data_IF_284333918969
#
_entry.id   IF_284333918969
#
_cell.length_a   1.000
_cell.length_b   1.000
_cell.length_c   1.000
_cell.angle_alpha   90.00
_cell.angle_beta   90.00
_cell.angle_gamma   90.00
#
_symmetry.space_group_name_H-M   'P 1'
#
loop_
_entity.id
_entity.type
_entity.pdbx_description
1 polymer ?
#
# COMPACT_ATOMS: atom_id res chain seq x y z
N UNK A 1 -22.37 0.45 -23.05
CA UNK A 1 -21.66 0.07 -23.49
C UNK A 1 -20.18 0.95 -23.24
N UNK A 2 -19.35 0.94 -22.46
CA UNK A 2 -18.56 2.21 -22.36
C UNK A 2 -17.39 1.96 -22.97
N UNK A 3 -17.00 2.78 -23.65
CA UNK A 3 -15.73 2.25 -24.90
C UNK A 3 -14.45 2.34 -23.83
N UNK A 4 -13.70 1.29 -23.85
CA UNK A 4 -12.40 0.93 -23.35
C UNK A 4 -11.14 1.56 -23.83
N UNK A 5 -10.82 2.88 -23.35
CA UNK A 5 -10.04 3.60 -24.43
C UNK A 5 -9.08 2.48 -24.50
N UNK A 6 -8.76 2.49 -25.92
CA UNK A 6 -7.18 1.65 -26.06
C UNK A 6 -6.24 2.76 -25.78
N UNK A 7 -5.01 2.07 -25.42
CA UNK A 7 -3.59 2.63 -24.79
C UNK A 7 -2.90 2.15 -26.51
N UNK A 8 -2.21 3.50 -27.51
CA UNK A 8 -1.46 3.09 -28.50
C UNK A 8 -0.21 3.69 -27.49
N UNK A 9 1.08 3.02 -27.76
CA UNK A 9 2.08 3.22 -27.09
C UNK A 9 2.80 3.44 -28.42
N UNK A 10 3.64 4.93 -28.50
CA UNK A 10 4.35 5.10 -29.81
C UNK A 10 5.76 5.27 -29.69
N UNK A 11 6.71 4.88 -29.85
CA UNK A 11 7.03 4.56 -31.37
C UNK A 11 6.56 2.71 -30.54
N UNK A 12 6.47 1.81 -31.87
CA UNK A 12 6.10 0.65 -31.06
C UNK A 12 7.51 -0.16 -30.76
N UNK A 13 7.54 -0.91 -29.43
CA UNK A 13 8.47 -1.39 -29.15
C UNK A 13 9.27 -2.64 -29.91
N UNK A 14 10.33 -2.71 -30.03
CA UNK A 14 10.77 -3.99 -30.56
C UNK A 14 10.06 -5.64 -29.80
N UNK A 15 10.36 -6.42 -30.29
CA UNK A 15 10.15 -7.31 -29.34
C UNK A 15 10.61 -7.95 -28.00
N UNK A 16 12.07 -7.65 -28.23
CA UNK A 16 13.47 -7.95 -27.33
C UNK A 16 12.48 -6.19 -25.94
N UNK A 17 12.91 -5.31 -26.73
CA UNK A 17 11.88 -4.19 -25.68
C UNK A 17 10.49 -4.53 -24.85
N UNK A 18 9.62 -5.08 -25.47
CA UNK A 18 8.69 -5.16 -25.10
C UNK A 18 9.05 -6.44 -24.08
N UNK A 19 9.77 -7.52 -24.25
CA UNK A 19 10.20 -8.63 -23.05
C UNK A 19 10.89 -7.73 -21.88
N UNK A 20 11.93 -7.25 -22.31
CA UNK A 20 12.80 -6.50 -21.07
C UNK A 20 11.75 -5.32 -20.14
N UNK A 21 10.38 -4.71 -20.72
CA UNK A 21 9.86 -3.76 -19.97
C UNK A 21 8.73 -4.75 -18.97
N UNK A 22 8.41 -6.10 -20.23
CA UNK A 22 7.50 -7.00 -19.09
C UNK A 22 7.94 -7.59 -18.02
N UNK A 23 9.12 -8.00 -17.99
CA UNK A 23 10.23 -8.75 -17.17
C UNK A 23 10.67 -7.57 -15.86
N UNK A 24 10.56 -6.44 -16.50
CA UNK A 24 10.75 -5.16 -15.08
C UNK A 24 9.51 -5.34 -14.28
N UNK A 25 8.50 -5.16 -14.87
CA UNK A 25 6.88 -4.73 -14.52
C UNK A 25 6.76 -5.90 -13.64
N UNK A 26 7.18 -7.25 -14.17
CA UNK A 26 7.02 -8.54 -13.07
C UNK A 26 7.87 -8.81 -11.87
N UNK A 27 9.21 -8.37 -12.26
CA UNK A 27 9.64 -8.36 -11.16
C UNK A 27 9.81 -7.09 -9.75
N UNK A 28 9.41 -6.50 -10.00
CA UNK A 28 9.47 -4.59 -9.58
C UNK A 28 7.91 -4.89 -8.90
N UNK A 29 6.68 -5.63 -9.41
CA UNK A 29 5.75 -5.97 -8.86
C UNK A 29 5.35 -6.03 -7.24
N UNK A 30 4.86 -4.98 -6.41
CA UNK A 30 4.60 -5.59 -4.98
C UNK A 30 4.47 -7.58 -5.00
N UNK A 31 5.06 -7.96 -4.28
CA UNK A 31 4.69 -9.57 -3.78
C UNK A 31 3.40 -9.44 -2.37
N UNK A 32 2.01 -9.81 -2.48
CA UNK A 32 1.10 -9.89 -1.83
C UNK A 32 1.29 -11.01 -0.88
N UNK A 33 2.58 -11.05 0.29
CA UNK A 33 2.59 -12.01 1.09
C UNK A 33 1.21 -11.95 2.02
N UNK A 34 0.23 -12.80 2.41
CA UNK A 34 -0.62 -13.23 3.36
C UNK A 34 0.59 -13.39 4.60
N UNK A 35 0.57 -12.15 5.24
CA UNK A 35 0.82 -12.26 6.88
C UNK A 35 0.31 -12.22 7.87
N UNK A 36 0.16 -13.37 8.46
CA UNK A 36 -0.65 -13.85 9.56
C UNK A 36 -0.69 -12.34 10.84
N UNK A 37 -1.63 -11.97 11.01
CA UNK A 37 -1.95 -10.87 11.68
C UNK A 37 -1.11 -11.11 12.96
N UNK A 38 -0.14 -10.53 13.38
CA UNK A 38 0.84 -10.71 14.38
C UNK A 38 -0.13 -8.98 15.33
N UNK A 39 -0.06 -9.18 16.52
CA UNK A 39 -0.55 -7.65 17.15
C UNK A 39 0.60 -6.68 17.14
N UNK A 40 0.52 -6.06 15.85
CA UNK A 40 1.76 -5.10 16.32
C UNK A 40 1.65 -4.16 17.22
N UNK A 41 1.85 -4.19 18.22
CA UNK A 41 2.42 -3.14 19.43
C UNK A 41 2.99 -2.00 18.91
N UNK A 42 2.55 -1.14 18.38
CA UNK A 42 2.81 0.24 17.89
C UNK A 42 4.15 0.56 18.77
N UNK A 43 5.34 0.41 18.01
CA UNK A 43 6.76 1.24 18.43
C UNK A 43 6.68 2.46 18.95
N UNK A 44 5.90 3.31 18.17
CA UNK A 44 5.85 4.45 18.21
C UNK A 44 4.63 5.30 19.32
N UNK A 45 5.06 5.39 20.38
CA UNK A 45 4.17 5.77 21.86
C UNK A 45 3.30 6.86 21.27
N UNK A 46 3.02 7.77 20.31
CA UNK A 46 2.21 9.09 20.22
C UNK A 46 1.12 8.34 18.61
N UNK A 47 1.08 7.70 18.19
CA UNK A 47 0.49 7.07 16.84
C UNK A 47 -0.84 6.29 17.57
N UNK A 48 -0.80 5.99 19.05
CA UNK A 48 -1.91 4.91 19.79
C UNK A 48 -2.57 6.44 20.46
N UNK A 49 -2.24 8.00 20.06
CA UNK A 49 -2.69 9.06 21.17
C UNK A 49 -3.70 10.25 20.42
N UNK A 50 -3.17 9.89 18.98
CA UNK A 50 -3.57 10.78 18.22
C UNK A 50 -5.32 10.77 18.10
N UNK A 51 -5.76 9.70 17.51
CA UNK A 51 -7.18 9.62 18.05
C UNK A 51 -7.45 9.24 18.68
N UNK A 52 -7.10 8.17 19.96
CA UNK A 52 -7.53 7.71 21.25
C UNK A 52 -8.35 8.60 21.85
N UNK A 53 -9.64 8.23 22.15
CA UNK A 53 -11.04 8.94 22.68
C UNK A 53 -10.09 9.36 24.16
N UNK A 54 -9.49 10.58 24.89
CA UNK A 54 -8.88 10.53 26.22
C UNK A 54 -10.31 9.58 27.20
N UNK A 55 -9.89 8.59 27.73
CA UNK A 55 -10.84 8.36 28.52
C UNK A 55 -10.20 9.23 29.88
N UNK A 56 -11.22 10.55 30.19
CA UNK A 56 -11.46 11.43 31.31
C UNK A 56 -11.11 10.56 32.77
N UNK A 57 -10.10 10.33 33.20
CA UNK A 57 -9.72 9.46 34.45
C UNK A 57 -10.27 10.72 35.32
N UNK A 58 -11.05 10.23 36.18
CA UNK A 58 -12.03 10.94 37.21
C UNK A 58 -10.73 10.82 38.45
N UNK A 59 -10.46 11.89 38.85
CA UNK A 59 -9.52 11.85 40.05
C UNK A 59 -10.26 12.22 40.80
N UNK A 60 -10.66 11.60 42.06
CA UNK A 60 -11.25 12.55 43.05
C UNK A 60 -10.72 13.50 43.56
N UNK A 61 -11.14 14.79 43.55
CA UNK A 61 -10.55 16.17 44.41
C UNK A 61 -10.78 15.53 45.79
N UNK A 62 -10.06 16.16 46.65
CA UNK A 62 -10.39 16.05 47.75
C UNK A 62 -10.81 17.24 48.74
#
# INVERSE_FOLDING_TARGET
MSDGARVSITPEPSIEEAAAIAAAIEITRPQVVLVEQRDHVSRWRFSGRWWSTPLTQRRPRP
#
